data_IF_997600287172
#
_entry.id   IF_997600287172
#
_cell.length_a   1.000
_cell.length_b   1.000
_cell.length_c   1.000
_cell.angle_alpha   90.00
_cell.angle_beta   90.00
_cell.angle_gamma   90.00
#
_symmetry.space_group_name_H-M   'P 1'
#
loop_
_entity.id
_entity.type
_entity.pdbx_description
1 polymer ?
#
# COMPACT_ATOMS: atom_id res chain seq x y z
N UNK A 1 3.88 -1.34 -9.35
CA UNK A 1 2.82 -0.33 -9.28
C UNK A 1 2.73 0.13 -10.81
N UNK A 2 3.79 0.93 -11.42
CA UNK A 2 2.93 1.57 -12.44
C UNK A 2 3.06 0.79 -13.79
N UNK A 3 4.46 0.05 -13.93
CA UNK A 3 4.94 -1.06 -14.66
C UNK A 3 3.81 -2.28 -14.40
N UNK A 4 2.61 -2.18 -15.58
CA UNK A 4 1.64 -3.05 -15.92
C UNK A 4 1.66 -4.17 -17.19
N UNK A 5 1.36 -5.26 -17.77
CA UNK A 5 1.82 -6.00 -18.42
C UNK A 5 1.00 -5.50 -19.60
N UNK A 6 0.97 -5.64 -20.97
CA UNK A 6 0.09 -5.46 -22.20
C UNK A 6 -1.34 -6.20 -21.64
N UNK A 7 -1.58 -7.17 -21.34
CA UNK A 7 -2.50 -8.00 -20.97
C UNK A 7 -2.82 -8.45 -19.62
N UNK A 8 -1.84 -7.62 -18.56
CA UNK A 8 -2.52 -7.95 -17.38
C UNK A 8 -3.71 -6.99 -16.81
N UNK A 9 -4.58 -7.45 -16.55
CA UNK A 9 -5.88 -6.77 -15.70
C UNK A 9 -5.83 -6.93 -14.51
N UNK A 10 -5.86 -5.45 -13.60
CA UNK A 10 -5.88 -5.43 -12.50
C UNK A 10 -7.07 -4.92 -11.71
N UNK A 11 -7.79 -5.74 -10.52
CA UNK A 11 -8.81 -4.96 -9.69
C UNK A 11 -8.32 -3.85 -9.13
N UNK A 12 -9.23 -3.39 -8.80
CA UNK A 12 -8.44 -1.72 -8.30
C UNK A 12 -8.22 -2.11 -7.07
N UNK A 13 -9.18 -3.36 -5.83
CA UNK A 13 -8.24 -4.31 -5.02
C UNK A 13 -6.88 -4.32 -5.01
N UNK A 14 -6.57 -5.19 -6.35
CA UNK A 14 -5.00 -4.93 -6.41
C UNK A 14 -4.16 -4.06 -6.60
N UNK A 15 -4.64 -3.12 -7.53
CA UNK A 15 -3.73 -1.46 -7.43
C UNK A 15 -3.35 -1.36 -6.02
N UNK A 16 -4.60 -0.90 -5.16
CA UNK A 16 -4.67 -0.73 -3.97
C UNK A 16 -3.44 -1.39 -2.87
N UNK A 17 -3.81 -2.75 -3.18
CA UNK A 17 -2.84 -3.16 -2.18
C UNK A 17 -1.38 -2.94 -2.63
N UNK A 18 -1.02 -3.30 -3.78
CA UNK A 18 0.41 -2.93 -4.24
C UNK A 18 1.03 -1.65 -4.14
N UNK A 19 -0.47 -0.68 -4.16
CA UNK A 19 -0.08 1.17 -3.51
C UNK A 19 0.51 1.01 -2.31
N UNK A 20 -0.35 -0.13 -1.24
CA UNK A 20 -0.26 -0.23 0.58
C UNK A 20 1.05 -0.93 0.36
N UNK A 21 1.24 -1.93 -0.03
CA UNK A 21 3.41 -2.44 0.26
C UNK A 21 3.99 -1.83 -0.38
N UNK A 22 3.95 -1.15 -0.96
CA UNK A 22 4.85 0.05 -1.12
C UNK A 22 5.08 1.63 -0.37
N UNK A 23 4.06 1.79 0.64
CA UNK A 23 3.45 2.88 0.91
C UNK A 23 4.36 2.05 2.82
N UNK A 24 4.12 1.27 2.96
CA UNK A 24 4.49 0.20 3.97
C UNK A 24 6.47 0.59 4.41
N UNK A 25 7.16 0.53 3.62
CA UNK A 25 8.35 0.52 3.18
C UNK A 25 8.66 1.90 4.11
N UNK A 26 7.80 3.03 3.85
CA UNK A 26 7.82 4.43 4.97
C UNK A 26 7.77 4.23 5.93
N UNK A 27 8.22 4.79 6.99
CA UNK A 27 7.88 5.32 8.07
C UNK A 27 6.31 5.86 8.06
N UNK A 28 5.38 5.61 8.83
CA UNK A 28 3.99 5.49 9.43
C UNK A 28 3.84 7.19 9.40
N UNK A 29 4.95 7.90 9.74
CA UNK A 29 5.22 9.22 10.06
C UNK A 29 5.18 10.11 9.59
N UNK A 30 5.51 9.60 8.39
CA UNK A 30 5.78 10.32 6.17
C UNK A 30 4.83 10.26 6.44
N UNK A 31 3.62 9.55 5.75
CA UNK A 31 2.48 9.47 5.31
C UNK A 31 1.10 10.44 5.83
N UNK A 32 1.49 12.04 5.70
CA UNK A 32 0.78 12.84 6.34
C UNK A 32 -0.52 13.38 5.78
N UNK A 33 -0.89 12.70 4.48
CA UNK A 33 -1.56 12.69 3.42
C UNK A 33 -2.59 11.52 3.90
N UNK A 34 -2.45 11.02 4.44
CA UNK A 34 -3.47 9.59 4.56
C UNK A 34 -3.90 9.79 5.66
N UNK A 35 -5.39 10.13 5.89
CA UNK A 35 -6.14 10.14 6.97
C UNK A 35 -5.70 9.06 8.31
N UNK A 36 -5.92 8.92 9.38
CA UNK A 36 -5.35 7.99 10.27
C UNK A 36 -6.47 7.05 9.94
N UNK A 37 -7.52 6.90 10.43
CA UNK A 37 -8.43 6.07 10.19
C UNK A 37 -7.70 4.88 9.10
N UNK A 38 -7.34 5.38 7.57
CA UNK A 38 -6.96 4.43 7.00
C UNK A 38 -5.72 3.37 7.01
N UNK A 39 -4.99 4.37 7.77
CA UNK A 39 -3.56 4.04 8.43
C UNK A 39 -3.61 2.90 9.58
N UNK A 40 -4.39 3.21 10.38
CA UNK A 40 -5.17 2.24 11.22
C UNK A 40 -5.32 1.21 10.82
N UNK A 41 -6.13 1.12 9.91
CA UNK A 41 -6.99 0.00 9.04
C UNK A 41 -6.26 -0.82 8.13
N UNK A 42 -5.10 -0.30 7.45
CA UNK A 42 -4.89 -0.81 6.25
C UNK A 42 -2.61 -1.19 6.09
N UNK A 43 -2.46 0.08 6.81
CA UNK A 43 -1.11 0.01 6.99
C UNK A 43 0.03 -0.76 7.69
N UNK A 44 -0.45 -1.57 8.93
CA UNK A 44 0.00 -1.88 9.62
C UNK A 44 -0.28 -3.72 8.87
N UNK A 45 -1.35 -4.04 7.99
CA UNK A 45 -1.21 -5.28 7.33
C UNK A 45 -0.51 -5.20 6.33
N UNK A 46 0.28 -4.55 5.73
CA UNK A 46 1.11 -4.32 4.56
C UNK A 46 3.09 -3.89 5.69
N UNK A 47 2.97 -3.64 6.72
CA UNK A 47 4.16 -3.59 7.71
C UNK A 47 4.56 -4.93 7.56
N UNK A 48 5.45 -5.56 6.23
CA UNK A 48 6.38 -6.65 6.73
C UNK A 48 7.32 -6.52 7.75
N UNK A 49 6.93 -6.90 8.93
CA UNK A 49 7.74 -6.90 10.26
C UNK A 49 9.28 -8.05 9.59
N UNK A 50 10.23 -7.13 10.00
CA UNK A 50 11.19 -7.79 10.39
C UNK A 50 11.02 -8.96 11.06
N UNK A 51 10.76 -10.05 10.41
CA UNK A 51 10.62 -11.18 11.39
C UNK A 51 12.22 -12.45 11.14
#
# INVERSE_FOLDING_TARGET
YISQGEYEDRSIEDTLNLGWELLSMFPRTELKRIREEYLNRYYEKFKKGER
#
